data_IF_679566379605
#
_entry.id   IF_679566379605
#
_cell.length_a   1.000
_cell.length_b   1.000
_cell.length_c   1.000
_cell.angle_alpha   90.00
_cell.angle_beta   90.00
_cell.angle_gamma   90.00
#
_symmetry.space_group_name_H-M   'P 1'
#
loop_
_entity.id
_entity.type
_entity.pdbx_description
1 polymer ?
#
# COMPACT_ATOMS: atom_id res chain seq x y z
N UNK A 1 26.40 -8.16 -8.20
CA UNK A 1 25.57 -9.26 -8.21
C UNK A 1 24.61 -8.09 -7.81
N UNK A 2 23.24 -8.40 -8.64
CA UNK A 2 22.20 -7.32 -8.69
C UNK A 2 21.41 -8.08 -7.83
N UNK A 3 20.58 -7.33 -6.87
CA UNK A 3 19.94 -7.32 -5.72
C UNK A 3 18.24 -8.59 -6.29
N UNK A 4 17.80 -9.75 -5.98
CA UNK A 4 16.86 -9.96 -6.10
C UNK A 4 16.14 -10.30 -4.75
N UNK A 5 14.78 -9.84 -4.88
CA UNK A 5 13.21 -9.53 -3.74
C UNK A 5 13.30 -11.10 -3.70
N UNK A 6 13.14 -11.41 -1.91
CA UNK A 6 12.66 -12.99 -1.97
C UNK A 6 11.46 -12.38 -1.01
N UNK A 7 10.79 -13.03 -1.13
CA UNK A 7 9.18 -13.12 -0.14
C UNK A 7 9.08 -13.85 0.57
N UNK A 8 10.15 -15.16 0.42
CA UNK A 8 10.25 -16.26 1.59
C UNK A 8 10.78 -15.98 3.07
N UNK A 9 11.56 -14.76 2.83
CA UNK A 9 12.32 -14.21 3.91
C UNK A 9 11.14 -13.42 4.77
N UNK A 10 10.06 -13.13 4.52
CA UNK A 10 9.00 -12.27 5.03
C UNK A 10 8.17 -13.29 5.47
N UNK A 11 7.76 -14.33 5.12
CA UNK A 11 6.86 -15.38 5.23
C UNK A 11 7.78 -16.06 6.20
N UNK A 12 8.81 -16.46 6.09
CA UNK A 12 9.68 -17.09 7.20
C UNK A 12 9.47 -16.15 8.63
N UNK A 13 9.70 -14.93 8.38
CA UNK A 13 9.98 -14.23 9.64
C UNK A 13 8.12 -14.01 10.05
N UNK A 14 7.17 -13.98 9.64
CA UNK A 14 6.13 -13.86 9.95
C UNK A 14 5.55 -15.47 10.40
N UNK A 15 6.01 -16.76 10.24
CA UNK A 15 5.71 -17.89 10.93
C UNK A 15 6.86 -17.87 11.91
N UNK A 16 8.12 -17.14 12.56
CA UNK A 16 8.68 -17.16 13.74
C UNK A 16 10.03 -18.13 13.48
N UNK A 17 10.15 -18.04 11.79
CA UNK A 17 11.06 -18.99 11.36
C UNK A 17 12.85 -18.57 11.01
N UNK A 18 13.81 -18.88 10.89
CA UNK A 18 14.38 -18.23 10.79
C UNK A 18 15.13 -17.84 9.39
N UNK A 19 14.74 -16.57 9.10
CA UNK A 19 14.61 -16.24 7.47
C UNK A 19 16.56 -16.33 7.62
N UNK A 20 16.76 -16.32 5.76
CA UNK A 20 18.19 -16.40 5.61
C UNK A 20 18.86 -15.01 5.49
N UNK A 21 18.24 -14.25 5.57
CA UNK A 21 18.20 -12.42 6.12
C UNK A 21 17.26 -11.84 6.73
N UNK A 22 17.49 -11.25 7.51
CA UNK A 22 16.34 -9.94 8.09
C UNK A 22 15.95 -9.31 6.59
N UNK A 23 14.54 -9.74 6.47
CA UNK A 23 13.84 -9.11 4.97
C UNK A 23 13.31 -7.94 5.35
N UNK A 24 13.18 -6.76 4.62
CA UNK A 24 13.03 -5.19 4.46
C UNK A 24 11.45 -5.85 3.92
N UNK A 25 10.58 -5.09 4.95
CA UNK A 25 9.23 -4.59 4.28
C UNK A 25 8.82 -2.44 4.91
N UNK A 26 7.97 -2.00 4.07
CA UNK A 26 7.43 -1.22 3.76
C UNK A 26 5.83 -1.34 4.22
N UNK A 27 5.05 -0.41 5.18
CA UNK A 27 4.01 -0.35 5.22
C UNK A 27 3.40 1.20 4.40
N UNK A 28 3.34 0.68 3.06
CA UNK A 28 3.13 1.18 1.91
C UNK A 28 4.16 1.70 1.13
N UNK A 29 4.23 1.90 0.16
CA UNK A 29 5.35 2.70 -0.37
C UNK A 29 4.90 4.44 -0.58
N UNK A 30 5.15 5.86 0.05
CA UNK A 30 4.97 7.03 -0.45
C UNK A 30 5.34 7.38 -1.43
N UNK A 31 4.13 7.85 -2.47
CA UNK A 31 4.31 8.02 -3.81
C UNK A 31 5.33 9.33 -3.87
N UNK A 32 5.60 10.41 -3.14
CA UNK A 32 6.07 11.52 -3.05
C UNK A 32 7.90 11.18 -2.82
N UNK A 33 7.87 10.51 -1.70
CA UNK A 33 9.25 9.80 -1.53
C UNK A 33 9.54 8.62 -2.79
N UNK A 34 9.21 8.19 -3.39
CA UNK A 34 9.21 7.43 -4.67
C UNK A 34 9.62 8.25 -5.69
N UNK A 35 8.88 9.44 -5.79
CA UNK A 35 9.20 10.47 -7.14
C UNK A 35 10.53 10.92 -6.66
N UNK A 36 10.71 11.36 -5.30
CA UNK A 36 11.86 11.86 -4.98
C UNK A 36 13.30 10.75 -5.40
N UNK A 37 13.12 9.79 -4.69
CA UNK A 37 14.06 8.42 -4.88
C UNK A 37 14.21 8.38 -6.72
N UNK A 38 13.66 8.43 -7.30
CA UNK A 38 13.66 7.73 -9.01
C UNK A 38 13.83 9.33 -9.78
N UNK A 39 13.55 10.43 -9.32
CA UNK A 39 13.50 11.75 -10.13
C UNK A 39 12.10 11.45 -11.48
N UNK A 40 10.97 10.73 -10.94
CA UNK A 40 10.41 10.85 -12.26
C UNK A 40 8.95 10.29 -11.01
N UNK A 41 7.83 11.21 -12.25
CA UNK A 41 6.66 11.24 -11.49
C UNK A 41 5.76 9.90 -10.85
N UNK A 42 5.02 9.72 -10.13
CA UNK A 42 4.11 8.95 -9.34
C UNK A 42 2.86 8.70 -9.33
N UNK A 43 2.83 10.23 -8.63
CA UNK A 43 1.40 10.60 -7.67
C UNK A 43 0.44 11.19 -8.59
N UNK A 44 1.08 12.04 -10.07
CA UNK A 44 -0.16 11.99 -10.75
C UNK A 44 -0.92 10.79 -11.57
N UNK A 45 0.08 9.74 -11.76
CA UNK A 45 -0.30 8.64 -12.25
C UNK A 45 -1.53 7.51 -11.36
N UNK A 46 -1.12 7.64 -10.38
CA UNK A 46 -2.01 7.06 -9.04
C UNK A 46 -3.59 7.60 -9.46
N UNK A 47 -3.36 8.84 -9.80
CA UNK A 47 -5.19 9.57 -10.33
C UNK A 47 -5.41 9.47 -11.42
N UNK A 48 -4.58 8.91 -12.24
CA UNK A 48 -5.07 8.99 -13.89
C UNK A 48 -5.83 7.65 -14.28
N UNK A 49 -5.70 6.83 -15.59
CA UNK A 49 -6.07 6.30 -16.18
C UNK A 49 -5.73 4.79 -15.43
N UNK A 50 -6.39 3.68 -16.10
CA UNK A 50 -5.45 1.95 -15.47
C UNK A 50 -4.26 2.33 -16.11
N UNK A 51 -3.90 2.36 -16.78
CA UNK A 51 -2.35 2.25 -17.72
C UNK A 51 -1.73 3.08 -16.57
N UNK A 52 -2.06 4.56 -16.63
CA UNK A 52 -1.11 5.15 -15.46
C UNK A 52 -1.00 4.24 -14.20
N UNK A 53 -1.66 4.08 -13.36
CA UNK A 53 -2.01 3.44 -12.16
C UNK A 53 -0.82 1.92 -12.40
N UNK A 54 -0.98 1.39 -13.60
CA UNK A 54 0.20 -0.14 -13.92
C UNK A 54 1.23 0.55 -13.71
N UNK A 55 1.66 1.49 -14.58
CA UNK A 55 3.15 2.51 -14.87
C UNK A 55 3.31 3.14 -13.37
N UNK A 56 2.45 3.39 -12.50
CA UNK A 56 2.95 3.97 -10.90
C UNK A 56 3.33 2.57 -10.10
N UNK A 57 2.50 1.66 -10.52
CA UNK A 57 2.99 0.38 -9.47
C UNK A 57 4.45 0.09 -10.13
N UNK A 58 4.66 0.06 -11.46
CA UNK A 58 5.72 -0.50 -11.73
C UNK A 58 6.90 0.35 -11.26
N UNK A 59 6.67 1.58 -11.45
CA UNK A 59 7.72 2.74 -10.88
C UNK A 59 7.81 2.10 -9.02
N UNK A 60 7.07 2.17 -8.41
CA UNK A 60 6.92 1.90 -7.13
C UNK A 60 7.75 0.54 -6.86
N UNK A 61 7.05 -0.85 -7.54
CA UNK A 61 8.29 -1.93 -7.51
C UNK A 61 10.01 -1.68 -7.78
N UNK A 62 10.26 -0.80 -8.75
CA UNK A 62 11.41 -0.45 -9.59
C UNK A 62 11.93 0.13 -8.24
N UNK A 63 11.24 0.96 -7.11
CA UNK A 63 12.29 1.78 -6.32
C UNK A 63 12.63 0.58 -5.06
N UNK A 64 11.13 -0.16 -4.58
CA UNK A 64 11.39 -0.92 -3.64
C UNK A 64 12.98 -2.01 -3.71
N UNK A 65 12.84 -2.52 -5.18
CA UNK A 65 14.14 -3.23 -5.85
C UNK A 65 15.38 -3.09 -5.68
N UNK A 66 15.30 -1.34 -6.27
CA UNK A 66 16.44 -0.93 -6.00
C UNK A 66 17.50 -0.60 -4.56
N UNK A 67 15.93 -0.46 -4.05
CA UNK A 67 16.36 -0.09 -2.38
C UNK A 67 16.55 -1.81 -1.10
N UNK A 68 16.52 -2.44 -1.74
CA UNK A 68 16.65 -3.81 -1.38
C UNK A 68 15.52 -4.76 -0.70
N UNK A 69 14.17 -4.14 -0.61
CA UNK A 69 12.98 -4.55 -0.17
C UNK A 69 12.57 -5.84 -0.91
N UNK A 70 12.63 -6.70 0.00
CA UNK A 70 11.87 -8.75 -0.21
C UNK A 70 10.64 -8.46 -0.63
N UNK A 71 9.56 -7.74 -0.63
CA UNK A 71 8.41 -7.49 -1.00
C UNK A 71 7.67 -6.08 -1.26
N UNK A 72 7.33 -6.32 -2.18
CA UNK A 72 6.46 -4.96 -2.56
C UNK A 72 4.74 -5.38 -2.59
N UNK A 73 4.18 -4.54 -1.33
CA UNK A 73 2.93 -4.79 -0.59
C UNK A 73 1.59 -4.10 -1.86
N UNK A 74 1.02 -4.82 -2.00
CA UNK A 74 -0.53 -3.76 -2.69
C UNK A 74 -1.32 -3.36 -1.47
N UNK A 75 -1.12 -2.31 -0.93
CA UNK A 75 -1.13 -1.90 -0.45
C UNK A 75 -1.73 -0.30 -0.51
N UNK A 76 -2.98 0.09 -0.68
CA UNK A 76 -4.08 1.00 -0.84
C UNK A 76 -4.92 1.66 0.66
N UNK A 77 -5.02 2.98 0.83
CA UNK A 77 -6.20 3.11 1.79
C UNK A 77 -7.17 3.41 1.46
N UNK A 78 -7.86 2.17 1.83
CA UNK A 78 -9.41 2.12 1.72
C UNK A 78 -10.56 3.15 1.68
N UNK A 79 -9.60 3.78 2.72
CA UNK A 79 -10.52 4.78 3.56
C UNK A 79 -11.50 5.72 3.34
N UNK A 80 -11.05 6.54 1.74
CA UNK A 80 -11.22 7.80 1.10
C UNK A 80 -12.92 6.76 0.53
N UNK A 81 -12.92 5.69 0.17
CA UNK A 81 -14.42 4.75 -0.05
C UNK A 81 -15.87 5.04 0.70
N UNK A 82 -14.85 5.35 1.89
CA UNK A 82 -16.01 5.15 3.26
C UNK A 82 -16.15 6.35 3.74
N UNK A 83 -16.91 7.26 3.62
CA UNK A 83 -16.97 8.81 4.15
C UNK A 83 -15.89 9.84 3.93
N UNK A 84 -15.22 9.06 2.63
CA UNK A 84 -14.15 10.17 2.26
C UNK A 84 -12.62 10.18 3.13
N UNK A 85 -13.01 9.29 4.51
CA UNK A 85 -12.27 9.20 5.19
C UNK A 85 -12.62 9.95 6.30
N UNK A 86 -13.73 10.83 6.50
CA UNK A 86 -13.91 11.72 7.64
C UNK A 86 -14.13 11.44 8.83
N UNK A 87 -14.77 9.99 8.61
CA UNK A 87 -15.22 9.34 10.15
C UNK A 87 -13.85 8.81 10.70
N UNK A 88 -12.68 8.17 10.15
CA UNK A 88 -11.41 8.02 10.43
C UNK A 88 -10.54 8.91 11.21
N UNK A 89 -11.08 10.49 10.67
CA UNK A 89 -9.80 11.29 10.96
C UNK A 89 -11.06 11.98 12.47
N UNK A 90 -11.73 11.59 12.93
CA UNK A 90 -12.75 12.04 13.55
C UNK A 90 -13.45 13.31 13.60
N UNK A 91 -13.64 13.40 11.84
CA UNK A 91 -13.85 14.59 11.47
C UNK A 91 -15.42 14.35 11.02
N UNK A 92 -16.35 13.35 10.92
CA UNK A 92 -17.25 12.58 11.00
C UNK A 92 -18.12 11.91 12.32
N UNK A 93 -19.37 12.06 12.17
CA UNK A 93 -19.53 10.94 13.38
C UNK A 93 -19.82 9.65 12.33
N UNK A 94 -20.05 8.26 13.47
CA UNK A 94 -19.89 6.90 13.18
C UNK A 94 -21.26 6.69 12.38
N UNK A 95 -20.94 5.98 11.08
CA UNK A 95 -22.07 5.28 10.15
C UNK A 95 -22.89 4.48 10.95
N UNK A 96 -22.42 4.00 11.13
CA UNK A 96 -23.10 2.72 11.98
C UNK A 96 -23.13 2.81 13.61
N UNK A 97 -24.47 3.33 13.94
CA UNK A 97 -24.53 3.53 15.57
C UNK A 97 -25.89 2.48 16.44
N UNK A 98 -25.95 1.86 15.42
CA UNK A 98 -27.39 0.65 16.00
C UNK A 98 -27.14 -0.17 14.79
N UNK A 99 -28.04 -1.36 15.20
CA UNK A 99 -28.41 -2.76 14.40
C UNK A 99 -29.14 -2.35 13.02
N UNK A 100 -29.96 -1.32 12.77
CA UNK A 100 -31.13 -0.83 12.02
C UNK A 100 -30.00 -0.28 11.06
N UNK A 101 -28.80 0.63 11.71
CA UNK A 101 -27.71 1.61 10.82
C UNK A 101 -26.94 0.76 9.94
N UNK A 102 -26.48 -0.92 10.67
CA UNK A 102 -25.68 -1.73 10.13
C UNK A 102 -26.62 -2.68 8.86
N UNK A 103 -28.00 -3.13 9.01
CA UNK A 103 -28.77 -3.70 8.04
C UNK A 103 -29.16 -2.78 6.80
N UNK A 104 -29.38 -1.63 7.20
CA UNK A 104 -30.10 -0.42 6.11
C UNK A 104 -28.52 0.33 5.17
N UNK A 105 -27.31 -0.10 5.60
CA UNK A 105 -25.97 0.07 5.35
C UNK A 105 -25.81 -0.57 3.49
N UNK A 106 -25.11 0.19 2.77
CA UNK A 106 -25.60 -0.36 1.07
C UNK A 106 -23.96 -0.77 1.36
N UNK A 107 -24.10 -2.02 1.45
CA UNK A 107 -23.02 -2.67 1.06
C UNK A 107 -22.65 -3.02 -0.21
N UNK A 108 -23.76 -3.17 -1.47
CA UNK A 108 -23.45 -3.46 -3.01
C UNK A 108 -22.67 -2.17 -3.12
#
# INVERSE_FOLDING_TARGET
MSFQPDYTHLVDAAFNREAKRLPLYEHGFDTGVVEVVLGEPVAPLMRGTFADKVEAQRRIARCGIQLGYDCIPFERGMVDVVQRGEGLMGRAPSLIRSRADLERYPWD
#
